data_IF_782768293476
#
_entry.id   IF_782768293476
#
_cell.length_a   1.000
_cell.length_b   1.000
_cell.length_c   1.000
_cell.angle_alpha   90.00
_cell.angle_beta   90.00
_cell.angle_gamma   90.00
#
_symmetry.space_group_name_H-M   'P 1'
#
loop_
_entity.id
_entity.type
_entity.pdbx_description
1 polymer ?
#
# COMPACT_ATOMS: atom_id res chain seq x y z
N UNK A 1 47.91 -16.03 35.38
CA UNK A 1 48.60 -15.59 36.35
C UNK A 1 49.47 -14.59 36.02
N UNK A 2 49.52 -13.35 36.29
CA UNK A 2 50.36 -11.89 35.64
C UNK A 2 49.84 -11.43 34.72
N UNK A 3 49.48 -9.88 34.97
CA UNK A 3 49.00 -9.04 35.93
C UNK A 3 48.73 -7.58 34.96
N UNK A 4 47.91 -6.56 35.12
CA UNK A 4 47.83 -5.52 34.86
C UNK A 4 48.80 -4.65 35.11
N UNK A 5 48.99 -3.64 34.32
CA UNK A 5 49.98 -2.48 34.23
C UNK A 5 49.33 -1.42 33.43
N UNK A 6 48.50 -0.43 34.40
CA UNK A 6 48.04 1.25 33.85
C UNK A 6 49.12 2.01 33.14
N UNK A 7 49.36 2.64 31.98
CA UNK A 7 50.40 3.47 31.96
C UNK A 7 49.47 5.07 31.36
N UNK A 8 49.19 6.13 31.79
CA UNK A 8 48.62 7.20 31.78
C UNK A 8 49.72 7.85 31.13
N UNK A 9 49.50 8.87 30.43
CA UNK A 9 49.71 10.27 30.03
C UNK A 9 51.05 10.74 29.89
N UNK A 10 51.08 11.00 28.57
CA UNK A 10 51.81 12.32 28.09
C UNK A 10 51.72 12.97 27.04
N UNK A 11 50.87 14.31 27.66
CA UNK A 11 50.13 15.41 26.76
C UNK A 11 51.54 16.02 26.30
N UNK A 12 51.64 16.06 25.11
CA UNK A 12 51.95 17.26 24.12
C UNK A 12 51.16 18.25 23.20
N UNK A 13 50.96 19.45 24.19
CA UNK A 13 50.36 20.29 23.39
C UNK A 13 51.38 20.90 21.96
N UNK A 14 50.50 20.92 20.77
CA UNK A 14 51.19 22.25 19.92
C UNK A 14 49.93 23.02 19.68
N UNK A 15 50.07 24.28 20.06
CA UNK A 15 49.12 25.32 19.84
C UNK A 15 49.81 26.31 18.52
N UNK A 16 49.19 26.77 17.47
CA UNK A 16 49.90 27.75 16.35
C UNK A 16 48.97 27.72 15.55
N UNK A 17 47.36 27.64 15.52
CA UNK A 17 46.83 28.94 15.77
C UNK A 17 46.99 29.67 13.67
N UNK A 18 45.89 29.56 13.32
CA UNK A 18 45.51 30.47 12.46
C UNK A 18 44.05 30.17 11.85
N UNK A 19 43.32 30.92 11.70
CA UNK A 19 42.12 31.45 11.15
C UNK A 19 40.67 30.27 11.67
N UNK A 20 39.76 31.32 12.48
CA UNK A 20 38.37 30.78 12.86
C UNK A 20 37.61 31.63 11.47
N UNK A 21 36.70 30.84 11.49
CA UNK A 21 35.17 31.61 10.98
C UNK A 21 34.04 30.66 11.75
N UNK A 22 33.99 30.88 12.44
CA UNK A 22 32.08 30.36 12.95
C UNK A 22 31.37 31.36 12.07
N UNK A 23 30.43 30.85 11.43
CA UNK A 23 29.39 31.34 10.70
C UNK A 23 28.66 30.08 10.58
N UNK A 24 27.46 29.81 11.50
CA UNK A 24 26.15 30.57 12.31
C UNK A 24 25.65 30.69 10.64
N UNK A 25 23.76 30.17 11.12
CA UNK A 25 23.05 30.40 10.16
C UNK A 25 22.95 29.58 8.58
N UNK A 26 21.72 28.85 8.43
CA UNK A 26 20.28 28.54 8.95
C UNK A 26 19.95 27.34 9.19
N UNK A 27 19.28 27.58 10.23
CA UNK A 27 18.16 27.09 10.06
C UNK A 27 17.11 27.95 8.92
N UNK A 28 17.37 27.32 7.79
CA UNK A 28 16.48 27.64 6.76
C UNK A 28 14.80 27.16 7.01
N UNK A 29 13.87 28.13 6.98
CA UNK A 29 12.38 28.03 6.66
C UNK A 29 12.37 26.79 5.60
N UNK A 30 11.69 25.45 6.09
CA UNK A 30 11.09 24.83 4.99
C UNK A 30 10.34 25.70 4.17
N UNK A 31 10.85 26.17 3.33
CA UNK A 31 10.29 27.17 2.03
C UNK A 31 9.19 26.14 1.37
N UNK A 32 8.21 26.60 1.23
CA UNK A 32 6.87 25.99 1.09
C UNK A 32 7.05 25.12 -0.97
N UNK A 33 7.91 24.90 -1.45
CA UNK A 33 8.11 24.31 -2.89
C UNK A 33 9.30 23.39 -3.23
N UNK A 34 9.43 22.21 -2.42
CA UNK A 34 9.96 21.17 -2.63
C UNK A 34 8.58 20.09 -2.83
N UNK A 35 8.36 20.42 -4.00
CA UNK A 35 7.37 19.42 -4.37
C UNK A 35 8.15 18.17 -5.30
N UNK A 36 8.61 17.28 -4.70
CA UNK A 36 8.82 15.90 -5.38
C UNK A 36 8.42 15.48 -6.29
N UNK A 37 8.53 16.04 -7.50
CA UNK A 37 7.85 15.54 -8.75
C UNK A 37 8.20 14.15 -9.25
N UNK A 38 8.05 13.14 -8.40
CA UNK A 38 8.30 11.38 -8.54
C UNK A 38 7.56 10.90 -7.89
N UNK A 39 6.44 10.76 -8.12
CA UNK A 39 5.34 9.51 -7.79
C UNK A 39 4.09 9.79 -8.77
N UNK A 40 3.88 9.85 -10.02
CA UNK A 40 2.48 9.58 -10.15
C UNK A 40 0.77 8.64 -9.40
N UNK A 41 1.36 8.42 -8.03
CA UNK A 41 0.97 7.92 -7.77
C UNK A 41 0.25 8.78 -6.49
N UNK A 42 -1.09 9.47 -7.05
CA UNK A 42 -1.39 10.47 -6.11
C UNK A 42 -1.99 9.90 -4.64
N UNK A 43 -1.06 9.97 -3.76
CA UNK A 43 -1.62 9.57 -2.23
C UNK A 43 -2.33 10.98 -2.39
N UNK A 44 -3.65 10.39 -1.31
CA UNK A 44 -4.46 11.63 -0.61
C UNK A 44 -3.36 12.28 0.32
N UNK A 45 -3.77 13.70 0.71
CA UNK A 45 -2.98 14.12 2.22
C UNK A 45 -3.43 13.28 3.29
N UNK A 46 -2.29 13.59 4.37
CA UNK A 46 -2.11 12.63 5.36
C UNK A 46 -3.02 12.92 6.16
N UNK A 47 -4.08 13.89 6.44
CA UNK A 47 -4.71 14.28 7.11
C UNK A 47 -6.35 14.34 6.72
N UNK A 48 -6.35 13.87 5.35
CA UNK A 48 -7.74 13.28 5.07
C UNK A 48 -8.10 11.50 5.57
N UNK A 49 -8.29 11.49 6.75
CA UNK A 49 -7.99 10.17 6.79
C UNK A 49 -9.08 8.81 6.01
N UNK A 50 -10.47 9.47 5.66
CA UNK A 50 -11.40 9.10 4.74
C UNK A 50 -11.44 8.60 3.38
N UNK A 51 -10.47 9.92 3.03
CA UNK A 51 -9.82 9.40 1.63
C UNK A 51 -8.82 7.89 1.89
N UNK A 52 -7.66 8.76 2.24
CA UNK A 52 -6.49 7.36 2.42
C UNK A 52 -6.83 6.18 2.82
N UNK A 53 -8.02 5.83 4.07
CA UNK A 53 -8.37 4.63 3.63
C UNK A 53 -9.25 4.36 2.70
N UNK A 54 -10.20 5.03 1.96
CA UNK A 54 -10.67 4.48 0.48
C UNK A 54 -9.39 4.12 -0.72
N UNK A 55 -8.57 5.07 -0.74
CA UNK A 55 -7.95 5.30 -1.66
C UNK A 55 -7.21 3.55 -1.80
N UNK A 56 -6.05 3.46 0.00
CA UNK A 56 -5.64 2.05 -0.29
C UNK A 56 -6.64 0.89 -0.23
N UNK A 57 -7.89 1.12 -0.05
CA UNK A 57 -9.02 -0.32 -0.10
C UNK A 57 -9.10 -0.19 -1.97
N UNK A 58 -9.00 0.72 -2.59
CA UNK A 58 -9.19 0.88 -3.93
C UNK A 58 -7.85 0.38 -5.17
N UNK A 59 -7.10 0.86 -4.18
CA UNK A 59 -5.48 0.28 -5.22
C UNK A 59 -5.66 -0.92 -4.92
N UNK A 60 -5.98 -1.37 -3.57
CA UNK A 60 -4.96 -2.53 -3.90
C UNK A 60 -5.67 -4.01 -4.04
N UNK A 61 -5.14 -4.72 -4.74
CA UNK A 61 -5.92 -6.52 -5.98
C UNK A 61 -5.76 -7.26 -3.79
N UNK A 62 -5.00 -7.24 -3.22
CA UNK A 62 -5.04 -8.13 -1.90
C UNK A 62 -5.04 -7.65 -0.93
N UNK A 63 -4.95 -7.93 -0.04
CA UNK A 63 -4.81 -7.97 2.12
C UNK A 63 -4.41 -8.81 2.86
N UNK A 64 -3.13 -9.23 3.97
CA UNK A 64 -3.71 -10.12 4.96
C UNK A 64 -4.84 -9.49 5.41
N UNK A 65 -5.18 -11.03 5.76
CA UNK A 65 -6.44 -10.86 6.43
C UNK A 65 -6.44 -11.65 7.78
N UNK A 66 -6.80 -10.95 8.77
CA UNK A 66 -6.60 -11.60 10.56
C UNK A 66 -7.59 -12.54 10.63
N UNK A 67 -7.31 -13.61 11.41
CA UNK A 67 -8.84 -14.22 12.25
C UNK A 67 -8.14 -15.00 12.97
N UNK A 68 -9.63 -15.55 13.97
CA UNK A 68 -9.07 -16.58 15.04
C UNK A 68 -8.81 -17.99 14.85
N UNK A 69 -8.11 -18.82 14.75
CA UNK A 69 -7.64 -19.62 14.21
C UNK A 69 -8.86 -20.79 15.30
N UNK A 70 -8.88 -21.96 14.47
CA UNK A 70 -9.90 -23.11 14.75
C UNK A 70 -9.33 -24.36 14.67
N UNK A 71 -8.02 -24.69 14.27
CA UNK A 71 -7.16 -25.39 13.52
C UNK A 71 -6.29 -25.80 15.58
N UNK A 72 -6.85 -27.12 15.67
CA UNK A 72 -6.87 -27.91 17.04
C UNK A 72 -5.31 -27.51 17.85
N UNK A 73 -4.06 -27.75 16.84
CA UNK A 73 -2.85 -27.17 17.69
C UNK A 73 -2.96 -26.08 17.83
N UNK A 74 -3.72 -24.87 17.20
CA UNK A 74 -3.33 -23.48 17.57
C UNK A 74 -4.89 -22.35 17.58
N UNK A 75 -5.43 -23.51 18.29
CA UNK A 75 -7.13 -23.02 18.30
C UNK A 75 -6.72 -21.42 19.31
N UNK A 76 -7.40 -20.40 19.01
CA UNK A 76 -7.21 -19.18 19.23
C UNK A 76 -6.29 -18.30 19.32
N UNK A 77 -5.72 -18.89 17.81
CA UNK A 77 -4.29 -18.14 18.13
C UNK A 77 -4.87 -17.04 16.90
N UNK A 78 -4.03 -15.79 16.89
CA UNK A 78 -4.30 -14.64 15.97
C UNK A 78 -3.37 -15.82 13.99
N UNK A 79 -4.46 -16.10 13.60
CA UNK A 79 -4.20 -16.57 11.88
C UNK A 79 -3.86 -15.20 11.26
N UNK A 80 -3.24 -15.29 10.15
CA UNK A 80 -3.04 -14.17 9.37
C UNK A 80 -2.81 -14.97 7.82
N UNK A 81 -4.04 -14.75 6.84
CA UNK A 81 -3.54 -14.75 5.60
C UNK A 81 -3.77 -14.30 4.12
N UNK A 82 -3.46 -14.35 2.85
CA UNK A 82 -3.46 -13.39 2.43
C UNK A 82 -4.49 -13.46 1.18
N UNK A 83 -5.68 -12.41 1.36
CA UNK A 83 -7.38 -12.81 0.44
C UNK A 83 -7.02 -11.85 -0.46
N UNK A 84 -7.56 -12.42 -1.95
CA UNK A 84 -7.54 -10.87 -2.86
C UNK A 84 -9.00 -10.60 -2.90
N UNK A 85 -8.72 -9.28 -3.32
CA UNK A 85 -10.00 -8.24 -3.05
C UNK A 85 -10.35 -7.19 -3.53
N UNK A 86 -12.00 -7.15 -3.64
CA UNK A 86 -12.39 -5.62 -4.97
C UNK A 86 -13.10 -4.91 -4.27
N UNK A 87 -13.39 -3.73 -4.36
CA UNK A 87 -14.46 -2.65 -4.04
C UNK A 87 -15.01 -2.11 -5.32
N UNK A 88 -14.50 -2.12 -6.98
CA UNK A 88 -15.30 -2.12 -7.76
C UNK A 88 -14.23 -2.79 -8.66
N UNK A 89 -14.96 -2.66 -10.02
CA UNK A 89 -14.04 -3.04 -11.08
C UNK A 89 -12.87 -1.58 -11.62
N UNK A 90 -11.93 -2.80 -12.17
CA UNK A 90 -11.02 -2.13 -13.02
C UNK A 90 -11.34 -0.80 -13.66
N UNK A 91 -10.59 0.13 -13.29
CA UNK A 91 -11.21 1.76 -14.02
C UNK A 91 -12.46 2.45 -13.24
N UNK A 92 -13.49 1.73 -12.47
CA UNK A 92 -14.48 1.70 -11.93
C UNK A 92 -14.12 2.56 -10.90
N UNK A 93 -15.26 3.57 -10.49
CA UNK A 93 -15.06 4.63 -8.76
C UNK A 93 -14.67 3.71 -7.82
N UNK A 94 -14.44 4.33 -7.13
CA UNK A 94 -14.29 2.76 -5.20
C UNK A 94 -15.73 3.09 -5.08
N UNK A 95 -16.25 2.07 -4.59
CA UNK A 95 -17.34 2.28 -3.27
C UNK A 95 -16.49 1.97 -2.04
N UNK A 96 -15.79 1.73 -1.83
CA UNK A 96 -15.10 1.37 -0.43
C UNK A 96 -15.55 -0.27 0.53
N UNK A 97 -16.49 -0.36 -0.48
CA UNK A 97 -16.90 -1.92 -0.04
C UNK A 97 -15.37 -2.99 0.17
N UNK A 98 -15.51 -4.12 0.61
CA UNK A 98 -14.65 -5.02 0.46
C UNK A 98 -15.40 -6.40 0.26
N UNK A 99 -14.81 -6.61 -0.61
CA UNK A 99 -15.59 -8.16 -1.19
C UNK A 99 -14.30 -9.22 -1.67
N UNK A 100 -14.48 -10.02 -1.87
CA UNK A 100 -13.28 -11.29 -1.38
C UNK A 100 -14.26 -12.35 -1.65
N UNK A 101 -13.23 -13.53 -2.09
CA UNK A 101 -13.74 -15.16 -2.81
C UNK A 101 -12.84 -15.64 -1.54
N UNK A 102 -13.62 -17.00 -0.58
CA UNK A 102 -13.26 -17.71 -0.11
C UNK A 102 -13.16 -19.13 -0.86
N UNK A 103 -12.20 -19.82 -0.40
CA UNK A 103 -12.09 -21.66 -0.78
C UNK A 103 -12.48 -22.05 0.86
N UNK A 104 -13.72 -23.35 -0.17
CA UNK A 104 -14.28 -23.99 1.41
C UNK A 104 -12.76 -24.98 2.03
N UNK A 105 -11.79 -25.19 1.14
CA UNK A 105 -10.81 -25.85 2.03
C UNK A 105 -9.69 -24.74 2.93
N UNK A 106 -10.02 -23.17 2.74
CA UNK A 106 -9.28 -22.29 3.04
C UNK A 106 -8.88 -22.35 4.69
N UNK A 107 -8.21 -22.15 5.04
CA UNK A 107 -7.55 -22.09 6.69
C UNK A 107 -8.83 -20.95 7.18
N UNK A 108 -9.12 -19.28 6.42
CA UNK A 108 -9.46 -18.13 6.62
C UNK A 108 -11.39 -18.44 6.78
N UNK A 109 -11.28 -19.47 6.03
CA UNK A 109 -13.12 -20.14 5.22
C UNK A 109 -13.39 -20.49 6.34
N UNK A 110 -12.33 -21.68 6.87
CA UNK A 110 -12.74 -22.80 8.18
C UNK A 110 -12.70 -21.89 9.46
N UNK A 111 -11.88 -20.50 9.83
CA UNK A 111 -12.35 -19.87 10.99
C UNK A 111 -13.53 -19.34 10.94
N UNK A 112 -13.63 -18.46 9.67
CA UNK A 112 -14.65 -17.32 9.68
C UNK A 112 -16.01 -18.27 10.18
N UNK A 113 -16.31 -19.70 9.52
CA UNK A 113 -17.48 -20.25 9.85
C UNK A 113 -18.01 -20.62 11.35
N UNK A 114 -16.49 -20.49 11.95
CA UNK A 114 -16.58 -20.79 13.49
C UNK A 114 -17.23 -18.86 14.73
N UNK A 115 -16.29 -18.09 13.82
CA UNK A 115 -16.21 -16.83 13.86
C UNK A 115 -15.93 -15.98 12.52
N UNK A 116 -17.26 -15.16 12.39
CA UNK A 116 -16.96 -14.48 11.14
C UNK A 116 -16.62 -13.42 11.80
N UNK A 117 -15.41 -12.84 12.36
CA UNK A 117 -14.60 -11.75 12.68
C UNK A 117 -13.55 -11.18 11.87
N UNK A 118 -13.05 -10.32 11.34
CA UNK A 118 -12.05 -10.07 10.81
C UNK A 118 -11.52 -9.11 10.78
N UNK A 119 -10.12 -8.79 10.61
CA UNK A 119 -9.26 -7.91 10.57
C UNK A 119 -8.23 -7.68 9.27
N UNK A 120 -8.89 -6.63 8.51
CA UNK A 120 -7.57 -6.76 6.97
C UNK A 120 -7.08 -5.34 7.21
N UNK A 121 -5.55 -5.73 6.95
CA UNK A 121 -4.49 -4.86 6.87
C UNK A 121 -4.44 -4.35 5.36
N UNK A 122 -4.40 -3.24 5.14
CA UNK A 122 -4.24 -2.26 4.09
C UNK A 122 -2.58 -1.43 4.19
N UNK A 123 -1.24 -1.66 3.17
CA UNK A 123 -0.66 -0.68 3.34
C UNK A 123 0.19 -0.24 1.77
N UNK A 124 0.44 1.34 2.09
CA UNK A 124 1.27 1.37 0.89
C UNK A 124 2.00 1.06 0.15
N UNK A 125 2.93 0.07 1.22
CA UNK A 125 4.22 -1.01 0.37
C UNK A 125 3.99 -2.14 -0.05
N UNK A 126 2.35 -2.45 -0.37
CA UNK A 126 1.91 -4.05 -0.95
C UNK A 126 2.12 -3.12 -2.36
N UNK A 127 2.08 -1.98 -2.74
CA UNK A 127 1.79 -1.79 -3.93
C UNK A 127 3.72 -1.28 -4.20
N UNK A 128 4.59 -1.02 -2.93
CA UNK A 128 5.89 -1.12 -2.73
C UNK A 128 6.20 0.56 -3.16
N UNK A 129 5.10 1.50 -2.61
CA UNK A 129 4.93 3.37 -2.92
C UNK A 129 6.29 3.40 -1.80
N UNK A 130 6.44 3.07 -0.68
CA UNK A 130 7.24 3.41 0.36
C UNK A 130 8.62 3.06 -0.14
N UNK A 131 8.75 1.54 -0.25
CA UNK A 131 10.23 1.57 -0.61
C UNK A 131 10.91 1.78 -2.05
N UNK A 132 10.17 2.08 -2.87
CA UNK A 132 10.56 3.20 -3.87
C UNK A 132 10.75 4.40 -3.90
N UNK A 133 10.54 5.11 -2.68
CA UNK A 133 10.57 6.16 -1.78
C UNK A 133 11.64 5.91 -0.70
N UNK A 134 12.37 4.98 -0.72
CA UNK A 134 13.32 4.84 0.30
C UNK A 134 12.87 4.69 1.92
N UNK A 135 11.25 4.93 1.78
CA UNK A 135 11.18 5.11 3.14
C UNK A 135 10.50 3.48 3.45
N UNK A 136 10.89 3.07 4.97
CA UNK A 136 10.51 1.88 5.62
C UNK A 136 9.26 1.67 5.88
N UNK A 137 8.69 0.40 5.12
CA UNK A 137 7.11 0.11 6.04
C UNK A 137 6.66 -0.01 7.02
N UNK A 138 7.79 0.39 7.94
CA UNK A 138 7.10 0.51 9.76
C UNK A 138 6.53 2.07 9.53
N UNK A 139 7.96 3.13 9.10
CA UNK A 139 7.23 4.38 8.85
C UNK A 139 6.30 4.97 9.03
N UNK A 140 5.65 6.01 9.96
CA UNK A 140 4.60 6.22 10.03
C UNK A 140 4.09 7.04 8.50
N UNK A 141 5.00 7.30 7.81
CA UNK A 141 4.96 8.25 6.43
C UNK A 141 4.53 7.28 5.59
N UNK A 142 4.40 6.03 5.31
CA UNK A 142 4.08 4.66 4.61
C UNK A 142 3.05 4.74 5.43
N UNK A 143 1.93 5.00 4.62
CA UNK A 143 0.26 4.94 5.32
C UNK A 143 0.15 3.15 5.26
N UNK A 144 -0.70 3.30 6.40
CA UNK A 144 -1.40 2.05 6.35
C UNK A 144 -2.79 2.09 6.99
N UNK A 145 -4.16 1.51 7.08
CA UNK A 145 -4.99 1.07 7.45
C UNK A 145 -5.41 -0.36 8.05
N UNK A 146 -6.19 -0.47 9.10
CA UNK A 146 -7.07 -1.88 9.53
C UNK A 146 -8.08 -1.93 9.76
N UNK A 147 -9.45 -2.44 8.99
CA UNK A 147 -10.59 -2.25 8.89
C UNK A 147 -10.73 -3.58 9.30
N UNK A 148 -11.58 -3.38 10.63
CA UNK A 148 -12.26 -4.47 11.36
C UNK A 148 -13.83 -4.51 11.26
N UNK A 149 -13.72 -5.44 11.28
CA UNK A 149 -15.32 -5.94 10.67
C UNK A 149 -15.26 -7.51 10.90
N UNK A 150 -16.80 -7.89 10.29
CA UNK A 150 -17.44 -9.41 9.90
C UNK A 150 -17.40 -9.47 8.58
N UNK A 151 -17.03 -10.99 8.20
CA UNK A 151 -17.61 -11.05 6.60
C UNK A 151 -18.52 -12.02 6.75
N UNK A 152 -19.60 -11.32 5.81
CA UNK A 152 -20.61 -11.77 5.24
C UNK A 152 -21.00 -12.53 4.12
N UNK A 153 -21.59 -13.31 4.24
CA UNK A 153 -21.71 -14.19 2.45
C UNK A 153 -22.65 -13.69 1.67
N UNK A 154 -22.34 -13.48 0.80
CA UNK A 154 -23.16 -13.25 -0.84
C UNK A 154 -24.16 -14.25 -1.19
N UNK A 155 -25.57 -14.23 -1.00
CA UNK A 155 -26.25 -15.24 -1.68
C UNK A 155 -26.53 -14.65 -3.00
N UNK A 156 -26.41 -15.26 -3.86
CA UNK A 156 -27.22 -15.28 -5.47
C UNK A 156 -28.29 -13.95 -5.43
N UNK A 157 -28.77 -14.23 -4.64
CA UNK A 157 -30.32 -13.29 -4.16
C UNK A 157 -30.12 -12.23 -3.70
N UNK A 158 -28.83 -11.83 -3.00
CA UNK A 158 -28.57 -10.65 -2.67
C UNK A 158 -28.27 -9.52 -3.65
N UNK A 159 -28.83 -8.35 -4.14
CA UNK A 159 -28.77 -7.38 -5.14
C UNK A 159 -27.45 -6.64 -5.39
N UNK A 160 -26.40 -7.13 -4.23
CA UNK A 160 -25.07 -6.59 -4.72
C UNK A 160 -24.08 -8.37 -5.04
N UNK A 161 -24.77 -9.28 -5.34
CA UNK A 161 -24.11 -10.46 -5.56
C UNK A 161 -23.37 -9.99 -7.04
N UNK A 162 -24.37 -9.40 -7.78
CA UNK A 162 -23.36 -9.52 -9.54
C UNK A 162 -22.62 -8.47 -9.51
N UNK A 163 -22.74 -7.36 -8.79
CA UNK A 163 -21.83 -6.52 -8.97
C UNK A 163 -20.21 -6.66 -7.73
N UNK A 164 -20.65 -7.31 -6.93
CA UNK A 164 -19.43 -8.28 -6.04
C UNK A 164 -18.68 -9.07 -6.97
N UNK A 165 -18.96 -9.81 -7.82
CA UNK A 165 -18.95 -10.77 -8.58
C UNK A 165 -18.28 -10.29 -9.44
N UNK A 166 -18.23 -9.33 -10.21
CA UNK A 166 -17.78 -8.68 -11.71
C UNK A 166 -16.63 -7.72 -11.02
N UNK A 167 -16.69 -7.12 -9.84
CA UNK A 167 -15.82 -6.51 -9.15
C UNK A 167 -14.32 -7.53 -9.65
N UNK A 168 -15.27 -8.29 -8.44
CA UNK A 168 -13.84 -9.86 -8.14
C UNK A 168 -13.27 -10.24 -9.63
N UNK A 169 -14.35 -10.35 -10.45
CA UNK A 169 -13.92 -11.28 -11.73
C UNK A 169 -12.94 -10.33 -12.54
N UNK A 170 -13.18 -8.91 -12.37
CA UNK A 170 -12.34 -7.72 -13.49
C UNK A 170 -11.04 -7.40 -12.61
N UNK A 171 -11.16 -7.50 -11.40
CA UNK A 171 -9.74 -7.36 -10.75
C UNK A 171 -8.56 -8.81 -10.45
N UNK A 172 -9.18 -10.12 -10.49
CA UNK A 172 -8.88 -10.91 -10.26
C UNK A 172 -8.81 -11.53 -12.03
N UNK A 173 -8.63 -11.79 -13.34
CA UNK A 173 -9.40 -12.53 -13.99
C UNK A 173 -9.19 -14.16 -14.04
N UNK A 174 -7.70 -14.58 -13.42
CA UNK A 174 -7.56 -15.90 -12.85
C UNK A 174 -8.51 -16.61 -12.09
N UNK A 175 -9.44 -15.44 -11.89
CA UNK A 175 -11.30 -16.38 -10.96
C UNK A 175 -11.67 -17.04 -12.03
N UNK A 176 -11.64 -16.86 -13.12
CA UNK A 176 -12.67 -17.24 -14.03
C UNK A 176 -12.58 -18.93 -14.18
N UNK A 177 -10.67 -19.31 -13.50
CA UNK A 177 -10.68 -20.60 -14.15
C UNK A 177 -10.98 -21.66 -12.62
N UNK A 178 -10.78 -21.11 -11.05
CA UNK A 178 -10.85 -21.39 -9.81
C UNK A 178 -12.00 -21.88 -9.24
N UNK A 179 -13.26 -20.89 -10.09
CA UNK A 179 -14.47 -20.85 -9.25
C UNK A 179 -15.18 -22.00 -9.94
N UNK A 180 -14.96 -22.64 -11.26
CA UNK A 180 -16.01 -23.47 -11.44
C UNK A 180 -15.21 -24.63 -10.74
N UNK A 181 -14.10 -25.05 -10.22
CA UNK A 181 -13.77 -26.50 -10.18
C UNK A 181 -13.36 -26.29 -8.30
N UNK A 182 -13.48 -25.19 -7.57
CA UNK A 182 -13.91 -25.63 -6.06
C UNK A 182 -14.76 -25.05 -5.61
N UNK A 183 -15.35 -24.77 -4.29
CA UNK A 183 -16.23 -24.11 -3.86
C UNK A 183 -15.88 -22.84 -3.25
N UNK A 184 -16.57 -21.95 -4.16
CA UNK A 184 -15.71 -20.41 -3.87
C UNK A 184 -17.16 -19.89 -3.35
N UNK A 185 -16.87 -19.19 -2.25
CA UNK A 185 -17.99 -18.04 -1.64
C UNK A 185 -17.41 -16.96 -1.60
N UNK A 186 -18.45 -16.19 -2.29
CA UNK A 186 -18.53 -14.55 -2.32
C UNK A 186 -19.11 -14.33 -1.17
N UNK A 187 -17.82 -12.94 -0.41
CA UNK A 187 -17.77 -12.20 0.75
C UNK A 187 -18.00 -10.92 0.60
N UNK A 188 -18.17 -10.40 1.62
CA UNK A 188 -18.23 -8.54 2.10
C UNK A 188 -17.71 -8.81 3.12
N UNK A 189 -17.24 -7.80 3.84
CA UNK A 189 -16.80 -7.20 4.95
C UNK A 189 -17.67 -6.36 5.46
N UNK A 190 -17.91 -6.47 6.34
CA UNK A 190 -19.09 -5.51 6.97
C UNK A 190 -18.06 -4.61 8.38
N UNK A 191 -17.74 -3.44 7.65
CA UNK A 191 -17.25 -2.68 8.88
C UNK A 191 -17.84 -2.26 9.73
N UNK A 192 -16.95 -2.40 10.76
CA UNK A 192 -16.99 -2.03 12.16
C UNK A 192 -16.42 -1.15 12.67
N UNK A 193 -15.33 -1.10 12.24
CA UNK A 193 -14.17 0.30 12.85
C UNK A 193 -12.52 -0.07 11.76
N UNK A 194 -12.58 1.65 11.20
CA UNK A 194 -11.40 1.86 10.34
C UNK A 194 -10.67 2.49 11.16
N UNK A 195 -9.32 2.43 11.38
CA UNK A 195 -7.72 3.09 11.81
C UNK A 195 -7.29 2.97 10.72
N UNK A 196 -6.73 4.24 10.73
CA UNK A 196 -5.83 5.20 10.30
C UNK A 196 -4.56 5.48 10.39
N UNK A 197 -3.34 5.29 9.76
CA UNK A 197 -2.12 5.44 10.00
C UNK A 197 -0.99 6.04 9.43
N UNK A 198 -1.51 7.59 8.81
CA UNK A 198 -0.77 8.02 7.59
C UNK A 198 0.30 9.21 7.69
N UNK A 199 0.80 9.34 9.13
CA UNK A 199 1.42 10.21 9.63
C UNK A 199 2.04 9.90 11.34
N UNK A 200 3.10 10.98 11.79
CA UNK A 200 3.26 10.64 13.25
C UNK A 200 1.96 11.56 14.11
N UNK A 201 2.45 10.52 15.33
CA UNK A 201 1.11 11.19 16.57
C UNK A 201 0.17 10.01 16.75
N UNK A 202 0.53 8.93 16.16
CA UNK A 202 -0.62 7.97 16.61
C UNK A 202 -1.57 7.66 15.40
N UNK A 203 -2.22 7.02 15.76
CA UNK A 203 -3.70 5.79 14.64
C UNK A 203 -4.55 7.28 15.21
N UNK A 204 -5.27 7.12 13.54
CA UNK A 204 -6.74 7.72 13.89
C UNK A 204 -8.04 7.10 13.79
N UNK A 205 -8.98 7.40 13.66
CA UNK A 205 -10.24 6.55 13.70
C UNK A 205 -11.19 7.33 12.49
N UNK A 206 -11.83 6.30 11.96
CA UNK A 206 -12.84 6.91 10.84
C UNK A 206 -14.26 6.39 11.38
N UNK A 207 -15.23 7.40 10.65
CA UNK A 207 -16.52 6.68 11.22
C UNK A 207 -17.04 5.93 9.74
N UNK A 208 -17.58 5.14 9.54
CA UNK A 208 -18.47 4.08 8.55
C UNK A 208 -19.13 4.99 7.68
N UNK A 209 -19.72 6.47 8.16
CA UNK A 209 -20.13 7.18 7.32
C UNK A 209 -19.68 8.06 6.55
N UNK A 210 -18.28 8.56 7.63
CA UNK A 210 -17.23 9.39 6.95
C UNK A 210 -16.43 8.56 6.05
N UNK A 211 -16.16 7.78 5.83
CA UNK A 211 -15.28 6.71 4.84
C UNK A 211 -16.29 6.07 3.50
N UNK A 212 -17.82 5.88 3.66
CA UNK A 212 -18.07 5.88 2.59
C UNK A 212 -18.56 7.14 1.98
N UNK A 213 -18.70 8.23 2.37
CA UNK A 213 -18.74 9.61 2.02
C UNK A 213 -17.94 10.22 1.30
N UNK A 214 -15.83 9.57 1.72
CA UNK A 214 -15.36 10.18 0.66
C UNK A 214 -15.22 9.85 -0.38
N UNK A 215 -14.48 10.33 -1.42
CA UNK A 215 -13.98 10.22 -2.89
C UNK A 215 -12.77 10.71 -2.98
N UNK A 216 -12.11 9.30 -2.96
CA UNK A 216 -10.50 9.41 -3.35
C UNK A 216 -10.19 10.07 -4.44
N UNK A 217 -10.73 9.96 -5.19
CA UNK A 217 -11.23 10.33 -6.86
C UNK A 217 -11.32 11.77 -6.64
N UNK A 218 -11.72 12.72 -5.95
CA UNK A 218 -11.54 14.06 -6.28
C UNK A 218 -10.74 14.62 -5.56
N UNK A 219 -9.76 13.97 -5.01
CA UNK A 219 -8.77 14.65 -4.00
C UNK A 219 -7.74 15.02 -5.15
N UNK A 220 -7.94 13.85 -6.24
CA UNK A 220 -6.66 13.96 -7.32
C UNK A 220 -7.23 15.21 -8.68
N UNK A 221 -8.45 15.47 -8.76
CA UNK A 221 -9.02 16.18 -9.24
C UNK A 221 -8.79 17.97 -8.96
N UNK A 222 -8.46 18.17 -7.51
CA UNK A 222 -8.25 19.68 -7.17
C UNK A 222 -6.48 20.10 -7.29
N UNK A 223 -5.95 19.19 -7.69
CA UNK A 223 -4.55 20.04 -8.35
C UNK A 223 -4.29 19.66 -9.77
N UNK A 224 -5.00 18.86 -10.54
CA UNK A 224 -5.20 19.09 -11.83
C UNK A 224 -6.18 20.38 -11.97
N UNK A 225 -6.59 20.79 -11.25
CA UNK A 225 -7.42 22.27 -11.56
C UNK A 225 -6.83 23.34 -11.26
N UNK A 226 -5.63 23.48 -10.28
CA UNK A 226 -4.44 24.83 -10.11
C UNK A 226 -3.65 24.45 -11.30
N UNK A 227 -3.30 23.61 -12.21
CA UNK A 227 -2.43 24.19 -13.29
C UNK A 227 -3.50 24.27 -14.07
N UNK A 228 -3.33 25.42 -15.03
CA UNK A 228 -3.84 25.50 -15.52
C UNK A 228 -3.64 24.91 -17.17
N UNK A 229 -4.72 23.68 -17.25
CA UNK A 229 -4.16 22.93 -18.34
C UNK A 229 -5.15 23.56 -19.93
N UNK A 230 -3.98 24.39 -19.79
CA UNK A 230 -4.05 25.25 -21.27
C UNK A 230 -2.76 25.04 -21.89
N UNK A 231 -2.93 23.88 -23.20
CA UNK A 231 -1.56 23.70 -23.65
C UNK A 231 -0.51 22.72 -22.79
N UNK A 232 -0.90 21.40 -22.74
CA UNK A 232 -0.03 20.15 -22.83
C UNK A 232 -0.29 19.45 -24.42
N UNK A 233 0.54 19.11 -25.36
CA UNK A 233 0.00 19.11 -26.53
C UNK A 233 0.52 17.42 -26.73
N UNK A 234 -0.29 17.03 -26.92
CA UNK A 234 -0.39 15.08 -26.46
C UNK A 234 0.46 14.30 -27.20
N UNK A 235 1.80 14.86 -28.14
CA UNK A 235 2.68 15.26 -28.92
C UNK A 235 4.14 15.01 -28.01
N UNK A 236 3.90 16.13 -27.04
CA UNK A 236 4.96 15.96 -26.16
C UNK A 236 5.47 15.56 -24.95
N UNK A 237 3.72 14.66 -24.63
CA UNK A 237 4.16 13.23 -23.76
C UNK A 237 4.72 12.16 -24.33
N UNK A 238 4.49 12.09 -25.67
CA UNK A 238 4.91 10.72 -26.67
C UNK A 238 6.13 10.76 -27.02
N UNK A 239 6.78 12.34 -27.41
CA UNK A 239 8.11 12.76 -26.93
C UNK A 239 9.24 12.30 -25.36
N UNK A 240 8.45 12.83 -24.92
CA UNK A 240 9.28 12.52 -23.02
C UNK A 240 8.82 10.93 -23.25
N UNK A 241 7.87 10.10 -23.17
CA UNK A 241 8.07 8.66 -23.19
C UNK A 241 9.45 8.05 -24.18
N UNK A 242 9.49 8.37 -25.17
CA UNK A 242 10.98 7.79 -25.90
C UNK A 242 11.80 8.04 -25.56
N UNK A 243 11.95 9.63 -24.77
CA UNK A 243 13.81 9.77 -24.08
C UNK A 243 14.13 8.69 -23.41
N UNK A 244 13.35 8.74 -22.56
CA UNK A 244 13.48 7.53 -21.42
C UNK A 244 14.14 6.30 -21.52
N UNK A 245 13.26 5.71 -22.47
CA UNK A 245 13.09 4.35 -22.68
C UNK A 245 14.80 3.86 -23.66
N UNK A 246 16.06 3.32 -23.25
CA UNK A 246 16.61 2.90 -23.96
C UNK A 246 16.50 1.35 -24.08
N UNK A 247 15.88 1.20 -25.18
CA UNK A 247 16.03 -0.46 -25.79
C UNK A 247 16.97 -1.22 -26.13
N UNK A 248 17.40 -2.04 -25.76
CA UNK A 248 17.96 -2.86 -26.24
C UNK A 248 17.58 -4.45 -26.86
N UNK A 249 17.72 -4.61 -27.79
CA UNK A 249 16.74 -5.98 -28.62
C UNK A 249 18.18 -6.75 -29.12
N UNK A 250 18.40 -7.99 -28.23
CA UNK A 250 19.19 -9.07 -28.63
C UNK A 250 18.11 -10.22 -29.07
N UNK A 251 18.73 -10.60 -29.96
CA UNK A 251 17.79 -12.31 -30.68
C UNK A 251 19.05 -13.07 -30.37
N UNK A 252 18.89 -14.16 -30.34
CA UNK A 252 19.71 -15.04 -30.16
C UNK A 252 19.40 -16.70 -30.56
N UNK A 253 20.15 -16.78 -31.35
CA UNK A 253 19.70 -17.91 -32.48
C UNK A 253 20.64 -19.59 -31.96
N UNK A 254 20.12 -19.78 -30.96
CA UNK A 254 21.39 -20.85 -29.79
C UNK A 254 22.56 -20.93 -30.07
N UNK A 255 23.03 -21.28 -28.82
CA UNK A 255 24.51 -21.99 -28.42
C UNK A 255 25.00 -20.41 -27.68
N UNK A 256 24.59 -20.15 -26.93
CA UNK A 256 25.85 -19.13 -26.14
C UNK A 256 24.81 -19.20 -24.10
N UNK A 257 26.07 -19.59 -24.18
CA UNK A 257 26.38 -20.22 -22.48
C UNK A 257 26.16 -18.48 -21.59
N UNK A 258 26.70 -17.58 -21.90
CA UNK A 258 26.47 -16.62 -21.01
C UNK A 258 26.22 -14.69 -22.38
N UNK A 259 25.86 -14.08 -21.39
CA UNK A 259 25.65 -13.18 -21.53
C UNK A 259 25.32 -11.98 -20.85
N UNK A 260 26.84 -11.07 -20.60
CA UNK A 260 26.70 -10.25 -20.13
C UNK A 260 26.54 -8.29 -20.37
N UNK A 261 25.87 -7.91 -19.50
CA UNK A 261 25.11 -6.29 -20.54
C UNK A 261 25.50 -5.72 -18.96
N UNK A 262 26.87 -4.90 -19.19
CA UNK A 262 27.24 -3.71 -17.94
C UNK A 262 26.29 -2.07 -18.34
N UNK A 263 25.34 -2.21 -17.35
CA UNK A 263 24.78 -0.01 -17.96
C UNK A 263 25.90 1.04 -17.90
#
# INVERSE_FOLDING_TARGET
MIKFQTIILLVALFVGINGRQLISNGYSSLEENDIDDFNDFFVPPYKDYPAMARFLVHELDWTPMGTISTLDTIKGFPMVNVISIADSARGERSTGRIFFYLAGPDFTYIDLKKSNRLTALFSMEQSRNCSSSNIDAMEPTCARIMISGKARLLEKTDKSYEFAQNAMLSRHPAAKNWIPVHDFYLCELEISQICVLDYYGGPHYVTNEDYFKADPEKVFGKKFSKTNLQNIDDDEIERHHRRKTKSIHIRVNRDVEEINIEV
#
